data_IF_369480717432
#
_entry.id   IF_369480717432
#
_cell.length_a   1.000
_cell.length_b   1.000
_cell.length_c   1.000
_cell.angle_alpha   90.00
_cell.angle_beta   90.00
_cell.angle_gamma   90.00
#
_symmetry.space_group_name_H-M   'P 1'
#
loop_
_entity.id
_entity.type
_entity.pdbx_description
1 polymer ?
#
# COMPACT_ATOMS: atom_id res chain seq x y z
N UNK A 1 -3.07 -21.43 12.77
CA UNK A 1 -2.60 -20.72 11.32
C UNK A 1 -1.82 -20.33 10.62
N UNK A 2 -0.75 -20.63 10.14
CA UNK A 2 0.41 -20.62 9.93
C UNK A 2 0.65 -18.97 9.36
N UNK A 3 -0.21 -18.89 8.03
CA UNK A 3 -0.77 -17.47 7.39
C UNK A 3 -0.60 -16.11 8.66
N UNK A 4 -1.11 -16.30 9.96
CA UNK A 4 -1.34 -14.92 10.85
C UNK A 4 -0.31 -15.23 11.06
N UNK A 5 0.86 -16.16 11.63
CA UNK A 5 2.18 -16.07 12.19
C UNK A 5 3.03 -15.43 11.37
N UNK A 6 3.02 -15.66 10.02
CA UNK A 6 3.57 -14.81 8.87
C UNK A 6 3.10 -12.91 9.15
N UNK A 7 1.95 -12.79 9.05
CA UNK A 7 1.48 -11.56 9.28
C UNK A 7 1.99 -10.68 10.54
N UNK A 8 1.95 -11.73 11.77
CA UNK A 8 2.45 -11.30 13.01
C UNK A 8 3.83 -10.78 13.03
N UNK A 9 4.94 -11.59 12.11
CA UNK A 9 5.98 -11.36 12.57
C UNK A 9 6.55 -10.56 11.83
N UNK A 10 5.87 -10.49 10.25
CA UNK A 10 5.98 -9.30 9.26
C UNK A 10 5.58 -7.53 9.78
N UNK A 11 4.72 -7.62 10.26
CA UNK A 11 4.48 -6.63 11.56
C UNK A 11 5.11 -6.55 12.48
N UNK A 12 5.88 -7.06 13.12
CA UNK A 12 6.50 -6.84 14.16
C UNK A 12 7.60 -6.25 14.07
N UNK A 13 8.60 -7.16 12.62
CA UNK A 13 9.76 -6.08 12.23
C UNK A 13 9.57 -4.93 11.44
N UNK A 14 8.63 -4.84 10.45
CA UNK A 14 8.31 -3.47 10.07
C UNK A 14 8.41 -2.42 11.39
N UNK A 15 7.73 -2.71 12.46
CA UNK A 15 7.28 -2.00 13.98
C UNK A 15 8.61 -1.78 14.39
N UNK A 16 9.78 -2.62 14.75
CA UNK A 16 10.92 -2.38 14.95
C UNK A 16 11.75 -2.15 14.29
N UNK A 17 11.82 -1.83 13.00
CA UNK A 17 12.66 -1.60 12.05
C UNK A 17 12.02 0.37 12.06
N UNK A 18 10.82 0.76 11.98
CA UNK A 18 10.19 1.94 12.58
C UNK A 18 10.55 2.63 13.81
N UNK A 19 10.70 1.94 14.77
CA UNK A 19 11.02 2.31 16.02
C UNK A 19 12.32 2.39 16.08
N UNK A 20 13.56 1.43 15.74
CA UNK A 20 15.02 1.65 15.41
C UNK A 20 14.92 3.28 14.66
N UNK A 21 14.26 3.27 13.10
CA UNK A 21 14.70 4.11 12.63
C UNK A 21 14.45 5.59 13.63
N UNK A 22 13.37 5.89 14.13
CA UNK A 22 12.73 7.24 14.91
C UNK A 22 13.49 7.47 16.20
N UNK A 23 14.04 6.23 16.51
CA UNK A 23 15.14 6.46 17.57
C UNK A 23 16.08 7.67 17.14
N UNK A 24 16.72 7.89 16.43
CA UNK A 24 17.59 9.30 15.77
C UNK A 24 16.36 10.63 16.16
N UNK A 25 15.26 10.13 15.93
CA UNK A 25 14.70 11.87 16.44
C UNK A 25 14.68 12.13 17.42
N UNK A 26 13.95 10.90 18.55
CA UNK A 26 13.63 11.19 19.97
C UNK A 26 15.21 11.95 20.52
N UNK A 27 16.64 11.53 19.80
CA UNK A 27 17.76 11.85 20.56
C UNK A 27 17.83 13.35 20.08
N UNK A 28 17.26 13.90 18.55
CA UNK A 28 17.55 15.26 18.21
C UNK A 28 16.40 16.18 19.06
N UNK A 29 15.45 15.87 19.69
CA UNK A 29 14.75 16.28 19.80
C UNK A 29 15.28 17.74 21.29
N UNK A 30 16.44 17.31 22.08
CA UNK A 30 16.87 17.93 22.70
C UNK A 30 18.17 18.64 22.32
N UNK A 31 18.62 18.44 21.26
CA UNK A 31 19.71 19.50 20.42
C UNK A 31 19.34 18.89 18.83
N UNK A 32 19.32 19.80 18.30
CA UNK A 32 19.41 20.22 16.65
C UNK A 32 20.65 20.23 16.27
N UNK A 33 21.03 19.16 16.59
CA UNK A 33 22.89 19.60 15.79
C UNK A 33 22.73 18.51 14.41
N UNK A 34 23.53 19.33 13.88
CA UNK A 34 24.01 18.32 12.15
C UNK A 34 23.69 16.64 12.70
N UNK A 35 25.06 16.57 13.08
CA UNK A 35 24.83 15.10 13.12
C UNK A 35 23.74 14.09 12.94
N UNK A 36 22.60 14.78 14.87
CA UNK A 36 21.68 14.34 14.69
C UNK A 36 20.97 14.07 13.62
N UNK A 37 20.70 14.74 12.66
CA UNK A 37 19.66 15.43 11.40
C UNK A 37 20.24 14.04 10.68
N UNK A 38 21.84 14.12 10.30
CA UNK A 38 22.72 13.00 9.24
C UNK A 38 22.27 11.69 9.46
N UNK A 39 22.11 10.94 10.90
CA UNK A 39 22.15 10.48 11.40
C UNK A 39 20.72 9.70 10.89
N UNK A 40 20.11 10.51 11.10
CA UNK A 40 18.05 10.25 10.75
C UNK A 40 18.44 10.06 9.88
N UNK A 41 18.79 10.67 8.63
CA UNK A 41 18.68 10.34 7.33
C UNK A 41 18.96 8.94 6.75
N UNK A 42 20.35 8.93 7.48
CA UNK A 42 21.28 7.76 7.07
C UNK A 42 20.46 6.52 7.57
N UNK A 43 19.85 6.69 8.86
CA UNK A 43 19.04 5.55 9.47
C UNK A 43 17.51 5.39 8.00
N UNK A 44 16.74 6.21 7.86
CA UNK A 44 16.03 6.09 7.08
C UNK A 44 16.00 5.67 6.00
N UNK A 45 17.42 6.17 4.81
CA UNK A 45 17.85 5.51 4.25
C UNK A 45 18.11 3.70 4.07
N UNK A 46 18.62 3.37 5.01
CA UNK A 46 18.85 1.99 5.12
C UNK A 46 17.61 1.53 5.30
N UNK A 47 17.02 1.29 6.58
CA UNK A 47 15.11 0.99 7.21
C UNK A 47 14.43 0.94 6.22
N UNK A 48 14.45 1.87 4.83
CA UNK A 48 13.26 1.84 4.44
C UNK A 48 12.97 1.02 3.46
N UNK A 49 14.27 1.19 2.82
CA UNK A 49 14.35 -0.37 2.09
C UNK A 49 14.01 -1.53 3.08
N UNK A 50 14.65 -1.94 3.63
CA UNK A 50 14.28 -2.93 4.53
C UNK A 50 12.47 -3.14 5.08
N UNK A 51 12.30 -2.08 4.88
CA UNK A 51 10.64 -2.34 5.28
C UNK A 51 10.16 -3.03 3.95
N UNK A 52 10.20 -2.37 3.04
CA UNK A 52 10.14 -2.51 1.70
C UNK A 52 10.26 -4.31 1.40
N UNK A 53 11.48 -4.48 1.36
CA UNK A 53 11.65 -5.79 1.07
C UNK A 53 11.19 -6.83 1.86
N UNK A 54 11.01 -6.34 2.94
CA UNK A 54 10.26 -7.33 4.35
C UNK A 54 8.64 -7.19 3.72
N UNK A 55 7.59 -6.46 3.43
CA UNK A 55 6.65 -6.04 2.81
C UNK A 55 6.64 -6.98 1.33
N UNK A 56 7.26 -7.27 0.54
CA UNK A 56 7.19 -7.96 -0.68
C UNK A 56 7.35 -9.54 -0.38
N UNK A 57 8.34 -9.95 0.76
CA UNK A 57 8.46 -10.98 1.14
C UNK A 57 7.52 -11.53 1.89
N UNK A 58 6.57 -10.91 2.13
CA UNK A 58 5.37 -11.43 3.06
C UNK A 58 4.60 -11.50 2.48
N UNK A 59 3.95 -11.07 1.59
CA UNK A 59 3.09 -10.77 0.47
C UNK A 59 3.17 -12.06 -0.58
N UNK A 60 4.51 -12.46 -1.19
CA UNK A 60 5.19 -13.38 -2.12
C UNK A 60 4.93 -14.76 -1.12
N UNK A 61 5.39 -14.73 0.51
CA UNK A 61 5.38 -16.02 1.39
C UNK A 61 3.77 -16.22 1.60
N UNK A 62 2.85 -15.48 2.02
CA UNK A 62 1.69 -15.62 2.21
C UNK A 62 0.94 -16.59 0.64
N UNK A 63 1.01 -15.85 -0.43
CA UNK A 63 0.71 -16.55 -1.74
C UNK A 63 1.10 -17.94 -1.63
N UNK A 64 3.14 -18.09 -1.59
CA UNK A 64 3.35 -19.53 -1.34
C UNK A 64 2.68 -20.20 -0.80
N UNK A 65 2.35 -19.97 0.53
CA UNK A 65 1.62 -20.79 1.98
C UNK A 65 0.25 -21.16 1.09
N UNK A 66 -0.34 -20.48 0.31
CA UNK A 66 -1.89 -20.33 -0.07
C UNK A 66 -2.21 -21.27 -1.14
N UNK A 67 -1.22 -20.78 -2.02
CA UNK A 67 -1.44 -21.53 -3.55
C UNK A 67 -0.33 -22.82 -3.58
N UNK A 68 0.78 -22.81 -3.22
CA UNK A 68 1.45 -24.26 -3.36
C UNK A 68 1.51 -24.44 -1.94
N UNK A 69 0.99 -24.70 -1.02
CA UNK A 69 0.88 -25.51 0.42
C UNK A 69 2.17 -25.71 1.55
N UNK A 70 3.20 -24.62 0.74
CA UNK A 70 4.16 -24.83 1.42
C UNK A 70 4.43 -24.35 3.06
N UNK A 71 4.80 -25.42 3.93
CA UNK A 71 5.40 -24.54 5.03
C UNK A 71 6.07 -23.13 4.95
N UNK A 72 6.11 -23.00 6.41
CA UNK A 72 6.47 -21.28 6.66
C UNK A 72 7.64 -21.08 6.13
N UNK A 73 8.74 -21.89 6.67
CA UNK A 73 10.27 -21.95 6.11
C UNK A 73 10.93 -22.28 4.80
N UNK A 74 9.98 -22.91 4.32
CA UNK A 74 9.99 -23.08 2.69
C UNK A 74 9.25 -21.89 1.79
N UNK A 75 8.29 -21.56 2.40
CA UNK A 75 7.25 -19.88 2.03
C UNK A 75 8.21 -18.98 1.91
N UNK A 76 8.83 -18.49 3.17
CA UNK A 76 9.84 -17.56 3.05
C UNK A 76 10.96 -17.61 2.05
N UNK A 77 11.50 -18.95 2.22
CA UNK A 77 12.52 -18.80 1.41
C UNK A 77 12.51 -18.44 -0.16
N UNK A 78 11.07 -19.48 -0.33
CA UNK A 78 10.57 -18.98 -1.95
C UNK A 78 10.35 -17.75 -2.73
N UNK A 79 9.85 -16.97 -1.37
CA UNK A 79 9.38 -15.65 -1.83
C UNK A 79 10.59 -14.40 -1.68
N UNK A 80 11.81 -14.98 -0.95
CA UNK A 80 13.40 -14.23 -0.67
C UNK A 80 13.76 -14.41 -2.12
N UNK A 81 13.63 -15.79 -2.46
CA UNK A 81 14.18 -16.27 -4.16
C UNK A 81 13.46 -15.30 -5.18
N UNK A 82 12.45 -15.25 -5.32
CA UNK A 82 11.20 -14.64 -6.31
C UNK A 82 11.71 -13.17 -6.18
N UNK A 83 11.39 -12.82 -5.24
CA UNK A 83 12.10 -11.31 -4.66
C UNK A 83 13.29 -10.88 -5.39
N UNK A 84 14.55 -11.26 -5.25
CA UNK A 84 15.79 -11.23 -5.53
C UNK A 84 16.26 -11.87 -6.64
N UNK A 85 15.34 -12.25 -7.77
CA UNK A 85 15.08 -12.45 -9.13
C UNK A 85 14.74 -11.76 -9.66
N UNK A 86 13.45 -10.74 -8.79
CA UNK A 86 12.55 -10.17 -10.04
C UNK A 86 12.05 -8.75 -8.95
N UNK A 87 12.83 -8.12 -7.94
CA UNK A 87 13.04 -7.08 -7.49
C UNK A 87 12.43 -5.84 -8.94
N UNK A 88 13.15 -5.73 -9.69
CA UNK A 88 12.36 -4.46 -10.30
C UNK A 88 11.44 -4.81 -10.62
N UNK A 89 10.47 -6.07 -11.56
CA UNK A 89 8.80 -6.01 -11.57
C UNK A 89 8.18 -6.26 -10.17
N UNK A 90 8.76 -6.75 -9.39
CA UNK A 90 8.16 -6.23 -8.09
C UNK A 90 7.69 -4.67 -7.25
N UNK A 91 8.76 -3.72 -7.68
CA UNK A 91 8.70 -2.52 -7.59
C UNK A 91 7.40 -1.61 -8.79
N UNK A 92 7.44 -2.39 -9.93
CA UNK A 92 7.19 -1.59 -11.22
C UNK A 92 5.30 -2.39 -10.64
N UNK A 93 4.93 -3.30 -10.35
CA UNK A 93 3.96 -3.11 -9.47
C UNK A 93 3.18 -3.03 -8.62
N UNK A 94 4.32 -2.77 -7.40
CA UNK A 94 4.05 -1.57 -6.02
C UNK A 94 3.78 -0.39 -6.77
N UNK A 95 4.77 0.30 -7.43
CA UNK A 95 4.12 2.07 -8.14
C UNK A 95 2.62 1.75 -8.85
N UNK A 96 2.52 0.64 -9.42
CA UNK A 96 1.18 1.32 -10.33
C UNK A 96 -0.01 0.71 -9.09
N UNK A 97 0.18 -0.19 -8.34
CA UNK A 97 -0.80 -0.11 -7.09
C UNK A 97 -0.68 0.83 -6.32
N UNK A 98 0.50 1.56 -6.05
CA UNK A 98 0.56 3.03 -5.58
C UNK A 98 -0.38 3.95 -5.97
N UNK A 99 -0.45 4.49 -7.60
CA UNK A 99 -0.99 4.92 -8.09
C UNK A 99 -2.45 4.67 -8.30
N UNK A 100 -3.26 3.48 -8.58
CA UNK A 100 -4.59 2.92 -8.53
C UNK A 100 -4.66 3.70 -6.72
N UNK A 101 -4.03 3.45 -5.64
CA UNK A 101 -4.78 3.43 -4.44
C UNK A 101 -4.75 5.15 -4.14
N UNK A 102 -3.46 6.01 -5.05
CA UNK A 102 -3.65 7.20 -4.84
C UNK A 102 -4.81 7.73 -5.09
N UNK A 103 -5.59 7.48 -6.69
CA UNK A 103 -6.95 7.35 -7.44
C UNK A 103 -7.39 7.20 -6.76
N UNK A 104 -8.02 6.01 -6.55
CA UNK A 104 -9.11 5.94 -5.62
C UNK A 104 -9.56 6.33 -4.48
N UNK A 105 -8.33 6.56 -3.37
CA UNK A 105 -8.47 7.43 -2.61
C UNK A 105 -8.98 8.66 -2.41
N UNK A 106 -8.59 9.09 -3.71
CA UNK A 106 -8.95 10.85 -4.26
C UNK A 106 -10.24 10.65 -4.67
N UNK A 107 -10.68 9.75 -5.63
CA UNK A 107 -12.16 9.32 -5.64
C UNK A 107 -13.02 9.56 -4.42
N UNK A 108 -12.42 8.62 -3.47
CA UNK A 108 -13.20 8.63 -2.31
C UNK A 108 -13.58 9.56 -1.18
N UNK A 109 -12.88 10.63 -1.45
CA UNK A 109 -12.59 11.80 -1.24
C UNK A 109 -13.59 13.15 -1.85
N UNK A 110 -13.48 13.28 -3.11
CA UNK A 110 -14.70 13.44 -3.69
C UNK A 110 -15.92 13.21 -3.81
N UNK A 111 -16.07 11.77 -3.56
CA UNK A 111 -17.41 11.80 -3.12
C UNK A 111 -17.81 11.36 -1.83
N UNK A 112 -17.06 11.67 -0.69
CA UNK A 112 -17.70 12.36 0.63
C UNK A 112 -17.74 13.99 0.74
N UNK A 113 -16.67 14.84 0.13
CA UNK A 113 -16.72 15.99 -0.06
C UNK A 113 -18.17 16.50 -1.10
N UNK A 114 -18.49 15.60 -1.64
CA UNK A 114 -19.81 15.63 -2.86
C UNK A 114 -21.22 15.34 -1.57
N UNK A 115 -20.44 14.36 -0.87
CA UNK A 115 -22.32 13.82 -0.32
C UNK A 115 -22.37 14.59 1.04
N UNK A 116 -21.24 15.49 1.36
CA UNK A 116 -21.26 16.32 2.25
C UNK A 116 -22.27 17.74 2.63
N UNK A 117 -22.29 17.73 1.42
CA UNK A 117 -23.23 19.38 0.50
C UNK A 117 -24.40 19.27 0.64
N UNK A 118 -25.21 17.88 0.47
CA UNK A 118 -26.48 17.51 1.20
C UNK A 118 -26.61 17.34 2.15
N UNK A 119 -25.63 17.00 3.14
CA UNK A 119 -25.80 16.92 4.17
C UNK A 119 -25.87 18.48 5.21
N UNK A 120 -24.88 19.06 4.77
CA UNK A 120 -24.90 20.49 6.04
C UNK A 120 -26.30 20.78 4.95
N UNK A 121 -26.89 21.00 3.83
CA UNK A 121 -27.96 21.55 3.51
C UNK A 121 -29.25 21.14 4.62
N UNK A 122 -29.39 20.03 4.52
CA UNK A 122 -30.85 18.78 5.22
C UNK A 122 -30.77 19.51 7.21
N UNK A 123 -29.00 19.31 7.34
CA UNK A 123 -28.74 19.74 8.73
C UNK A 123 -29.14 20.97 9.13
N UNK A 124 -28.85 22.27 7.99
CA UNK A 124 -29.24 23.96 8.13
C UNK A 124 -30.77 23.83 8.59
N UNK A 125 -31.29 23.07 7.60
CA UNK A 125 -32.73 22.68 7.39
C UNK A 125 -33.79 22.60 8.85
N UNK A 126 -33.10 21.30 9.20
CA UNK A 126 -33.49 21.20 10.59
C UNK A 126 -33.20 21.73 11.61
N UNK A 127 -32.04 22.37 11.72
CA UNK A 127 -31.75 23.65 12.89
C UNK A 127 -32.36 24.76 12.69
N UNK A 128 -33.42 24.83 11.85
CA UNK A 128 -34.28 25.96 11.42
C UNK A 128 -35.51 25.60 12.13
N UNK A 129 -35.77 24.61 11.80
CA UNK A 129 -37.43 23.68 12.50
C UNK A 129 -36.66 23.69 13.72
N UNK A 130 -35.41 23.39 14.50
CA UNK A 130 -35.26 23.46 15.96
C UNK A 130 -35.58 22.58 16.58
N UNK A 131 -35.54 21.54 15.47
CA UNK A 131 -35.65 19.83 16.14
C UNK A 131 -34.87 18.92 16.62
N UNK A 132 -34.40 18.63 18.01
CA UNK A 132 -33.30 17.83 18.23
C UNK A 132 -33.09 16.35 17.17
N UNK A 133 -34.22 16.03 17.53
CA UNK A 133 -34.81 14.78 17.16
C UNK A 133 -34.02 14.79 15.25
N UNK A 134 -34.88 15.43 14.67
CA UNK A 134 -33.93 15.39 13.40
C UNK A 134 -32.98 16.18 12.90
N UNK A 135 -32.41 16.66 13.98
CA UNK A 135 -30.91 17.05 13.78
C UNK A 135 -29.84 15.54 13.90
N UNK A 136 -30.28 15.24 15.09
CA UNK A 136 -29.42 13.40 15.37
C UNK A 136 -30.12 12.10 14.00
N UNK A 137 -31.22 13.23 13.53
CA UNK A 137 -31.54 11.84 12.38
C UNK A 137 -30.88 12.10 11.43
N UNK A 138 -30.59 13.24 10.90
CA UNK A 138 -29.55 13.81 10.04
C UNK A 138 -27.85 13.42 10.22
N UNK A 139 -27.82 13.64 11.12
CA UNK A 139 -26.04 13.61 11.50
C UNK A 139 -26.28 11.80 11.32
N UNK A 140 -26.57 11.02 11.88
CA UNK A 140 -26.71 9.36 11.95
C UNK A 140 -26.70 8.75 10.41
N UNK A 141 -27.73 9.42 9.69
CA UNK A 141 -28.20 8.99 8.13
C UNK A 141 -26.29 9.29 7.79
N UNK A 142 -26.28 10.56 7.72
CA UNK A 142 -24.86 11.05 6.74
C UNK A 142 -23.74 9.81 7.59
N UNK A 143 -23.61 9.72 8.73
CA UNK A 143 -22.30 9.12 9.16
C UNK A 143 -22.16 7.19 8.64
N UNK A 144 -23.94 6.68 8.79
CA UNK A 144 -23.97 5.38 8.05
C UNK A 144 -23.47 5.92 6.85
N UNK A 145 -24.06 6.71 6.06
CA UNK A 145 -23.75 6.58 4.26
C UNK A 145 -22.24 6.60 4.20
N UNK A 146 -21.57 7.35 5.08
CA UNK A 146 -19.75 7.88 4.71
C UNK A 146 -19.33 6.51 5.33
N UNK A 147 -19.72 5.60 6.83
CA UNK A 147 -18.76 4.40 6.58
C UNK A 147 -19.21 3.27 5.45
N UNK A 148 -20.42 3.44 5.04
CA UNK A 148 -20.79 2.31 3.50
C UNK A 148 -19.81 2.73 2.56
N UNK A 149 -19.68 4.44 2.33
CA UNK A 149 -18.46 4.52 1.06
C UNK A 149 -17.48 3.89 1.42
N UNK A 150 -17.03 4.27 2.81
CA UNK A 150 -15.65 3.70 3.11
C UNK A 150 -15.30 1.86 2.80
N UNK A 151 -16.22 1.80 3.48
CA UNK A 151 -16.14 0.07 3.12
C UNK A 151 -16.09 -0.65 1.97
N UNK A 152 -17.29 0.37 0.89
CA UNK A 152 -16.87 0.08 -0.47
C UNK A 152 -15.93 -0.06 -1.20
N UNK A 153 -15.45 1.33 -0.98
CA UNK A 153 -13.99 1.91 -1.59
C UNK A 153 -13.01 1.13 -1.39
N UNK A 154 -12.46 1.29 0.15
CA UNK A 154 -11.72 0.44 0.73
C UNK A 154 -11.92 -1.55 0.89
N UNK A 155 -13.07 -2.55 0.65
CA UNK A 155 -12.83 -3.72 -0.04
C UNK A 155 -12.25 -3.72 -1.26
N UNK A 156 -13.34 -3.08 -2.60
CA UNK A 156 -12.86 -2.75 -3.74
C UNK A 156 -11.23 -2.95 -4.05
N UNK A 157 -10.56 -1.57 -3.22
CA UNK A 157 -9.11 -1.52 -3.69
C UNK A 157 -8.13 -2.54 -2.83
N UNK A 158 -8.44 -3.09 -1.66
CA UNK A 158 -8.11 -4.26 -1.03
C UNK A 158 -8.32 -5.92 -1.98
N UNK A 159 -9.43 -5.66 -2.47
CA UNK A 159 -9.66 -6.74 -3.62
C UNK A 159 -9.17 -6.76 -4.65
N UNK A 160 -8.62 -5.59 -5.42
CA UNK A 160 -7.92 -5.43 -6.20
C UNK A 160 -6.19 -5.70 -6.02
N UNK A 161 -5.74 -4.99 -4.94
CA UNK A 161 -4.23 -5.31 -4.60
C UNK A 161 -4.11 -6.61 -4.57
N UNK A 162 -4.80 -7.07 -3.77
CA UNK A 162 -4.25 -8.67 -3.49
C UNK A 162 -4.51 -9.83 -4.72
N UNK A 163 -5.65 -9.22 -5.48
CA UNK A 163 -5.92 -10.22 -6.94
C UNK A 163 -4.25 -9.93 -7.85
N UNK A 164 -4.06 -8.47 -8.07
CA UNK A 164 -3.05 -8.21 -8.50
C UNK A 164 -1.70 -9.13 -7.99
N UNK A 165 -1.41 -8.68 -6.64
CA UNK A 165 -0.39 -9.54 -6.16
C UNK A 165 0.06 -11.55 -6.49
N UNK A 166 -1.37 -11.82 -6.37
CA UNK A 166 -1.64 -13.25 -6.68
C UNK A 166 -1.31 -13.38 -7.63
N UNK A 167 -1.49 -12.44 -9.00
CA UNK A 167 -1.41 -12.37 -10.17
C UNK A 167 0.01 -12.38 -10.53
N UNK A 168 0.99 -11.81 -10.08
CA UNK A 168 2.10 -11.31 -9.97
C UNK A 168 3.08 -12.79 -9.53
N UNK A 169 2.61 -13.20 -8.61
CA UNK A 169 3.55 -14.32 -7.87
C UNK A 169 2.72 -15.61 -8.46
N UNK A 170 1.63 -15.76 -9.28
CA UNK A 170 1.60 -16.85 -10.49
C UNK A 170 2.05 -16.78 -11.62
N UNK A 171 2.47 -15.54 -12.01
CA UNK A 171 3.02 -15.17 -13.32
C UNK A 171 4.58 -15.78 -12.89
N UNK A 172 5.21 -14.87 -12.06
CA UNK A 172 6.79 -14.83 -11.43
C UNK A 172 7.35 -16.64 -10.93
N UNK A 173 5.81 -17.23 -10.69
CA UNK A 173 6.37 -18.67 -10.07
C UNK A 173 6.06 -19.73 -11.16
N UNK A 174 5.21 -19.39 -12.36
CA UNK A 174 5.34 -20.42 -13.40
C UNK A 174 6.02 -20.29 -14.79
N UNK A 175 6.11 -19.13 -15.48
CA UNK A 175 6.47 -18.83 -16.52
C UNK A 175 7.83 -17.62 -16.55
N UNK A 176 8.25 -17.43 -15.66
CA UNK A 176 9.43 -16.35 -15.49
C UNK A 176 9.07 -14.58 -15.83
N UNK A 177 8.41 -14.06 -15.29
CA UNK A 177 8.12 -12.79 -15.53
C UNK A 177 8.92 -11.38 -16.60
N UNK A 178 9.34 -11.22 -17.31
CA UNK A 178 9.81 -10.12 -17.57
C UNK A 178 8.92 -8.83 -17.43
N UNK A 179 10.24 -7.73 -16.51
CA UNK A 179 9.24 -6.74 -16.65
C UNK A 179 8.96 -5.68 -17.93
N UNK A 180 7.80 -5.12 -18.17
CA UNK A 180 7.16 -4.10 -18.80
C UNK A 180 8.23 -2.77 -19.31
N UNK A 181 8.63 -2.73 -18.20
CA UNK A 181 10.02 -1.63 -18.67
C UNK A 181 11.30 -2.13 -19.41
N UNK A 182 11.65 -3.35 -19.15
CA UNK A 182 12.49 -3.51 -19.73
C UNK A 182 12.25 -3.47 -21.16
N UNK A 183 11.05 -4.01 -21.43
CA UNK A 183 10.71 -3.94 -23.26
C UNK A 183 10.01 -2.66 -24.03
N UNK A 184 9.53 -1.95 -22.97
CA UNK A 184 9.87 -0.22 -23.34
C UNK A 184 11.22 0.19 -23.58
N UNK A 185 11.98 -0.34 -22.76
CA UNK A 185 13.32 0.46 -22.93
C UNK A 185 13.77 -0.56 -23.94
N UNK A 186 13.93 -1.89 -24.29
CA UNK A 186 14.13 -2.86 -25.43
C UNK A 186 13.67 -1.88 -27.08
N UNK A 187 12.52 -1.24 -26.71
CA UNK A 187 11.67 -1.21 -28.16
C UNK A 187 12.13 0.55 -28.46
N UNK A 188 12.81 1.21 -27.53
CA UNK A 188 13.02 2.32 -27.67
C UNK A 188 14.35 3.01 -28.64
N UNK A 189 15.38 2.16 -28.73
CA UNK A 189 16.19 1.92 -29.48
C UNK A 189 16.25 1.25 -31.04
N UNK A 190 14.64 1.19 -31.11
CA UNK A 190 14.34 0.24 -32.45
C UNK A 190 13.74 1.37 -33.06
N UNK A 191 12.51 2.34 -32.34
CA UNK A 191 12.05 3.64 -32.74
C UNK A 191 12.81 4.68 -33.30
N UNK A 192 14.32 5.51 -32.40
CA UNK A 192 15.02 5.97 -32.37
C UNK A 192 15.88 5.39 -33.67
N UNK A 193 15.88 4.22 -34.24
CA UNK A 193 17.00 3.99 -35.37
C UNK A 193 16.13 3.90 -36.52
N UNK A 194 14.58 3.77 -36.56
CA UNK A 194 13.91 4.39 -37.72
C UNK A 194 13.57 5.60 -37.96
N UNK A 195 13.63 6.66 -37.27
CA UNK A 195 13.63 7.99 -37.73
C UNK A 195 14.98 8.47 -38.00
N UNK A 196 16.08 8.10 -37.56
CA UNK A 196 17.51 8.30 -38.30
C UNK A 196 17.80 8.10 -39.39
N UNK A 197 16.64 7.36 -40.28
CA UNK A 197 17.10 6.76 -41.59
C UNK A 197 15.97 7.47 -42.75
#
# INVERSE_FOLDING_TARGET
WPIAGLHVLAKLLIAAAFLISSLPLILASESLTTANLLLYFLSFLIFFPLVLITSFITIYAAAAMVIDRLSFSKSVRKAWSLFHQNWLISLETALILFGVTVLVNLLLALCILLFTIPALLMLGAALVVGSSALVSLVITFFMIGIVILVIFFGAGLTTFSLASWTLLYLRLSRQGAVAKLLRLFQFLPRLIGQVLK
#
